data_IF_145254294575
#
_entry.id   IF_145254294575
#
_cell.length_a   1.000
_cell.length_b   1.000
_cell.length_c   1.000
_cell.angle_alpha   90.00
_cell.angle_beta   90.00
_cell.angle_gamma   90.00
#
_symmetry.space_group_name_H-M   'P 1'
#
loop_
_entity.id
_entity.type
_entity.pdbx_description
1 polymer ?
#
# COMPACT_ATOMS: atom_id res chain seq x y z
N UNK A 1 0.67 3.14 24.00
CA UNK A 1 0.49 3.44 22.24
C UNK A 1 0.62 1.26 22.16
N UNK A 2 -0.27 0.88 22.18
CA UNK A 2 -0.33 -0.75 22.13
C UNK A 2 -0.28 -0.77 20.26
N UNK A 3 1.30 -1.60 19.88
CA UNK A 3 1.79 -1.88 18.76
C UNK A 3 0.72 -2.93 17.79
N UNK A 4 0.35 -2.41 17.04
CA UNK A 4 -0.21 -3.76 16.12
C UNK A 4 0.26 -4.37 15.05
N UNK A 5 0.09 -6.12 15.52
CA UNK A 5 1.14 -6.37 15.06
C UNK A 5 0.37 -7.49 13.56
N UNK A 6 1.13 -7.64 12.52
CA UNK A 6 0.71 -8.79 11.65
C UNK A 6 1.52 -10.25 11.33
N UNK A 7 1.03 -11.31 11.85
CA UNK A 7 2.10 -12.32 11.27
C UNK A 7 1.14 -12.87 10.48
N UNK A 8 1.95 -13.22 8.98
CA UNK A 8 1.51 -14.74 8.11
C UNK A 8 2.29 -16.03 8.63
N UNK A 9 1.20 -16.60 8.87
CA UNK A 9 0.95 -18.25 9.59
C UNK A 9 1.76 -19.08 8.41
N UNK A 10 2.19 -20.23 8.38
CA UNK A 10 2.79 -20.88 9.39
C UNK A 10 4.19 -20.27 9.82
N UNK A 11 4.93 -19.88 8.80
CA UNK A 11 6.27 -19.24 8.88
C UNK A 11 6.44 -17.70 7.46
N UNK A 12 5.90 -17.20 7.50
CA UNK A 12 5.16 -16.00 7.01
C UNK A 12 6.01 -15.18 7.98
N UNK A 13 6.43 -13.93 6.88
CA UNK A 13 6.86 -12.75 7.51
C UNK A 13 5.85 -12.09 8.37
N UNK A 14 6.69 -11.39 9.78
CA UNK A 14 5.84 -10.76 10.51
C UNK A 14 6.37 -9.21 10.19
N UNK A 15 4.99 -8.44 10.36
CA UNK A 15 5.36 -6.68 10.18
C UNK A 15 4.70 -6.42 11.96
N UNK A 16 5.34 -5.77 12.47
CA UNK A 16 4.91 -4.28 13.58
C UNK A 16 4.31 -3.08 13.04
N UNK A 17 3.62 -2.27 13.27
CA UNK A 17 3.01 -1.22 12.99
C UNK A 17 2.53 -0.53 14.02
N UNK A 18 3.12 0.84 14.04
CA UNK A 18 2.91 1.83 15.46
C UNK A 18 2.28 2.54 15.01
N UNK A 19 0.78 2.88 15.09
CA UNK A 19 -0.52 3.21 14.59
C UNK A 19 -0.23 4.63 15.34
N UNK A 20 -0.60 5.98 14.54
CA UNK A 20 -0.64 7.81 14.82
C UNK A 20 -1.84 7.87 14.50
N UNK A 21 -2.45 9.11 14.67
CA UNK A 21 -3.72 10.05 13.91
C UNK A 21 -4.58 9.28 14.06
N UNK A 22 -5.41 7.89 14.84
CA UNK A 22 -6.07 7.01 15.14
C UNK A 22 -7.13 8.01 15.48
N UNK A 23 -8.23 7.87 14.39
CA UNK A 23 -9.93 8.18 14.18
C UNK A 23 -10.58 6.91 14.19
N UNK A 24 -11.39 6.81 15.72
CA UNK A 24 -11.92 5.59 15.65
C UNK A 24 -13.32 5.86 14.93
N UNK A 25 -13.88 4.49 14.54
CA UNK A 25 -15.74 4.38 13.65
C UNK A 25 -16.27 5.44 14.89
N UNK A 26 -16.07 5.14 15.95
CA UNK A 26 -17.20 5.59 16.61
C UNK A 26 -17.48 7.27 16.95
N UNK A 27 -16.12 8.05 16.67
CA UNK A 27 -16.37 9.04 16.76
C UNK A 27 -16.69 10.11 15.55
N UNK A 28 -17.11 9.22 14.40
CA UNK A 28 -17.85 9.86 13.43
C UNK A 28 -19.47 9.75 13.54
N UNK A 29 -19.84 10.29 12.47
CA UNK A 29 -21.62 10.79 12.98
C UNK A 29 -21.79 9.29 12.48
N UNK A 30 -23.48 8.81 13.25
CA UNK A 30 -23.81 7.68 13.09
C UNK A 30 -24.23 6.86 11.42
N UNK A 31 -23.19 6.98 10.47
CA UNK A 31 -23.79 6.17 9.56
C UNK A 31 -23.63 4.32 9.87
N UNK A 32 -24.86 4.53 9.23
CA UNK A 32 -25.39 2.82 9.38
C UNK A 32 -24.34 1.75 9.20
N UNK A 33 -24.80 0.17 9.64
CA UNK A 33 -23.69 -0.26 9.48
C UNK A 33 -23.20 -0.85 8.01
N UNK A 34 -21.83 -0.53 7.50
CA UNK A 34 -21.24 -0.37 6.28
C UNK A 34 -21.28 -2.08 5.97
N UNK A 35 -21.34 -1.96 4.27
CA UNK A 35 -22.12 -3.24 3.79
C UNK A 35 -20.76 -4.46 3.97
N UNK A 36 -21.30 -5.29 4.39
CA UNK A 36 -20.24 -6.65 4.48
C UNK A 36 -19.73 -7.16 3.46
N UNK A 37 -19.30 -6.56 2.09
CA UNK A 37 -18.57 -6.96 1.17
C UNK A 37 -17.56 -6.72 1.66
N UNK A 38 -16.59 -7.78 0.95
CA UNK A 38 -14.90 -7.37 0.67
C UNK A 38 -14.46 -6.34 0.06
N UNK A 39 -13.81 -5.42 0.79
CA UNK A 39 -13.36 -4.20 0.28
C UNK A 39 -11.81 -4.57 -0.97
N UNK A 40 -12.52 -3.90 -2.22
CA UNK A 40 -11.09 -3.50 -3.18
C UNK A 40 -10.01 -2.98 -2.43
N UNK A 41 -9.19 -3.08 -2.77
CA UNK A 41 -7.36 -1.92 -2.48
C UNK A 41 -7.07 -1.49 -3.28
N UNK A 42 -6.83 -0.20 -3.12
CA UNK A 42 -6.37 0.80 -3.81
C UNK A 42 -4.92 1.13 -3.19
N UNK A 43 -3.72 1.15 -4.02
CA UNK A 43 -2.66 1.14 -3.39
C UNK A 43 -1.74 2.58 -3.82
N UNK A 44 -1.40 3.48 -3.57
CA UNK A 44 -0.45 5.16 -4.06
C UNK A 44 0.75 4.55 -3.57
N UNK A 45 1.76 4.69 -4.36
CA UNK A 45 3.65 5.30 -4.17
C UNK A 45 3.22 3.35 -3.39
N UNK A 46 4.48 3.45 -2.51
CA UNK A 46 4.41 1.80 -2.65
C UNK A 46 5.61 0.92 -3.99
N UNK A 47 6.41 1.35 -3.99
CA UNK A 47 7.08 0.98 -5.98
C UNK A 47 7.96 0.34 -5.68
N UNK A 48 8.59 0.36 -4.47
CA UNK A 48 10.24 0.50 -4.62
C UNK A 48 10.16 -1.37 -4.06
N UNK A 49 11.24 -2.20 -3.60
CA UNK A 49 11.28 -4.06 -3.16
C UNK A 49 10.92 -3.82 -1.89
N UNK A 50 10.96 -2.94 -0.92
CA UNK A 50 10.23 -2.98 0.11
C UNK A 50 8.84 -2.72 0.44
N UNK A 51 8.68 -1.60 -0.63
CA UNK A 51 7.19 -1.13 -0.79
C UNK A 51 5.96 -2.13 -1.67
N UNK A 52 6.89 -2.51 -2.35
CA UNK A 52 5.63 -4.28 -2.86
C UNK A 52 5.90 -5.00 -1.68
N UNK A 53 6.91 -5.90 -0.60
CA UNK A 53 6.62 -6.33 -0.14
C UNK A 53 5.77 -5.96 1.33
N UNK A 54 5.85 -4.42 2.00
CA UNK A 54 5.12 -4.18 2.49
C UNK A 54 3.33 -4.17 1.67
N UNK A 55 3.13 -4.08 0.75
CA UNK A 55 1.98 -3.72 0.06
C UNK A 55 1.16 -5.52 -0.51
N UNK A 56 1.99 -6.55 -0.11
CA UNK A 56 1.95 -8.24 -0.26
C UNK A 56 1.48 -8.31 0.72
N UNK A 57 1.81 -8.04 2.34
CA UNK A 57 1.64 -8.41 3.38
C UNK A 57 0.24 -7.97 3.72
N UNK A 58 0.02 -6.51 3.49
CA UNK A 58 -1.32 -5.61 3.37
C UNK A 58 -2.37 -6.63 2.25
N UNK A 59 -1.59 -6.48 1.34
CA UNK A 59 -3.30 -7.36 -0.06
C UNK A 59 -3.61 -8.31 1.08
N UNK A 60 -2.60 -9.12 1.53
CA UNK A 60 -3.46 -10.94 2.44
C UNK A 60 -3.74 -11.18 3.24
N UNK A 61 -4.35 -9.76 4.21
CA UNK A 61 -5.25 -9.99 5.35
C UNK A 61 -6.68 -9.47 4.94
N UNK A 62 -6.86 -9.47 3.20
CA UNK A 62 -8.02 -8.97 2.91
C UNK A 62 -8.73 -10.39 1.76
N UNK A 63 -9.63 -10.81 1.77
CA UNK A 63 -9.99 -12.00 1.13
C UNK A 63 -9.90 -10.87 -0.56
N UNK A 64 -9.64 -11.83 -1.97
CA UNK A 64 -10.37 -11.14 -3.22
C UNK A 64 -11.76 -10.49 -3.05
N UNK A 65 -11.52 -9.17 -3.42
CA UNK A 65 -13.07 -8.40 -4.14
C UNK A 65 -13.44 -9.23 -4.69
N UNK A 66 -15.05 -9.06 -4.86
CA UNK A 66 -15.94 -9.14 -6.42
C UNK A 66 -15.61 -7.92 -7.13
N UNK A 67 -15.61 -7.94 -8.16
CA UNK A 67 -15.63 -6.84 -9.30
C UNK A 67 -16.57 -5.67 -9.06
N UNK A 68 -18.13 -6.12 -8.38
CA UNK A 68 -19.37 -4.94 -8.48
C UNK A 68 -19.08 -4.48 -6.92
N UNK A 69 -17.96 -4.46 -6.46
CA UNK A 69 -18.18 -4.30 -4.64
C UNK A 69 -17.86 -2.35 -4.41
N UNK A 70 -18.18 -2.09 -4.20
CA UNK A 70 -18.30 -0.20 -4.23
C UNK A 70 -17.40 -0.11 -2.92
N UNK A 71 -16.80 -0.69 -1.80
CA UNK A 71 -16.28 -0.57 -0.88
C UNK A 71 -14.88 -0.77 -1.31
N UNK A 72 -13.80 0.58 -0.68
CA UNK A 72 -12.39 0.41 -1.37
C UNK A 72 -11.66 1.02 -0.30
N UNK A 73 -10.77 0.27 0.35
CA UNK A 73 -9.80 0.41 0.95
C UNK A 73 -8.37 1.07 0.43
N UNK A 74 -8.27 1.90 0.72
CA UNK A 74 -6.98 2.92 0.12
C UNK A 74 -5.83 2.82 1.34
N UNK A 75 -4.52 2.36 0.56
CA UNK A 75 -3.23 2.64 1.14
C UNK A 75 -2.81 3.75 0.23
N UNK A 76 -2.34 4.87 0.77
CA UNK A 76 -0.97 5.67 0.38
C UNK A 76 0.35 6.00 1.13
N UNK A 77 1.05 6.21 0.28
CA UNK A 77 2.16 5.89 1.14
C UNK A 77 3.06 8.08 0.96
N UNK A 78 2.90 8.75 1.56
CA UNK A 78 3.58 10.08 2.05
C UNK A 78 4.69 10.25 2.98
N UNK A 79 5.83 10.14 2.66
CA UNK A 79 6.84 10.62 3.31
C UNK A 79 7.61 9.39 4.34
N UNK A 80 7.11 8.42 2.97
CA UNK A 80 6.93 6.86 4.26
C UNK A 80 6.86 6.09 5.49
N UNK A 81 5.84 7.14 5.38
CA UNK A 81 4.34 6.70 6.10
C UNK A 81 3.31 6.33 5.58
N UNK A 82 2.91 5.10 5.91
CA UNK A 82 2.22 4.49 5.15
C UNK A 82 0.28 5.16 5.98
N UNK A 83 -0.76 5.51 4.64
CA UNK A 83 -1.72 5.66 5.26
C UNK A 83 -3.00 5.21 5.21
N UNK A 84 -3.78 5.33 6.04
CA UNK A 84 -5.16 4.14 6.07
C UNK A 84 -6.31 4.81 5.86
N UNK A 85 -7.36 5.18 4.87
CA UNK A 85 -8.58 5.21 4.64
C UNK A 85 -9.39 4.02 4.16
N UNK A 86 -10.70 4.55 4.98
CA UNK A 86 -11.26 3.21 4.04
C UNK A 86 -13.08 4.05 3.81
N UNK A 87 -13.59 4.28 2.40
CA UNK A 87 -14.05 4.71 1.64
C UNK A 87 -15.22 3.75 0.98
N UNK A 88 -16.49 4.02 0.41
CA UNK A 88 -17.40 4.00 0.15
C UNK A 88 -17.31 4.44 -1.78
N UNK A 89 -17.15 4.37 -2.53
CA UNK A 89 -17.53 5.01 -4.00
C UNK A 89 -19.32 5.29 -4.45
N UNK A 90 -19.66 6.15 -4.91
CA UNK A 90 -20.65 6.19 -5.54
C UNK A 90 -20.68 6.62 -6.88
N UNK A 91 -21.10 6.38 -8.26
CA UNK A 91 -21.20 7.20 -9.09
C UNK A 91 -22.89 7.57 -9.23
N UNK A 92 -22.73 9.38 -9.44
CA UNK A 92 -24.19 9.87 -9.77
C UNK A 92 -23.67 10.92 -10.47
N UNK A 93 -24.28 10.47 -11.93
CA UNK A 93 -24.11 11.65 -12.98
C UNK A 93 -22.98 11.51 -13.49
N UNK A 94 -22.19 10.78 -13.53
CA UNK A 94 -20.79 10.16 -13.83
C UNK A 94 -19.71 10.94 -12.76
N UNK A 95 -20.25 11.91 -11.75
CA UNK A 95 -19.44 12.47 -10.63
C UNK A 95 -19.32 10.89 -10.04
N UNK A 96 -18.03 10.77 -8.99
CA UNK A 96 -17.45 10.27 -8.37
C UNK A 96 -17.93 10.58 -7.22
N UNK A 97 -18.88 10.42 -6.07
CA UNK A 97 -18.81 10.78 -4.54
C UNK A 97 -18.51 9.28 -3.86
N UNK A 98 -17.24 9.94 -3.04
CA UNK A 98 -16.70 8.93 -2.06
C UNK A 98 -17.52 9.39 -0.75
N UNK A 99 -17.21 8.37 0.61
CA UNK A 99 -18.13 8.27 1.62
C UNK A 99 -17.28 7.47 2.64
N UNK A 100 -16.43 8.43 3.46
CA UNK A 100 -15.73 7.53 4.80
C UNK A 100 -16.58 6.88 5.46
N UNK A 101 -16.32 5.39 5.99
CA UNK A 101 -17.18 4.75 6.90
C UNK A 101 -16.43 4.63 7.86
N UNK A 102 -15.14 3.98 7.63
CA UNK A 102 -14.13 3.46 8.84
C UNK A 102 -12.99 4.24 9.64
N UNK A 103 -11.96 3.59 10.43
CA UNK A 103 -11.21 4.37 10.75
C UNK A 103 -10.43 4.95 9.86
N UNK A 104 -9.47 6.05 10.45
CA UNK A 104 -8.85 6.61 9.77
C UNK A 104 -7.07 6.40 10.28
N UNK A 105 -5.95 5.90 10.31
CA UNK A 105 -5.06 5.67 10.99
C UNK A 105 -3.84 6.39 9.91
N UNK A 106 -2.29 5.92 10.42
CA UNK A 106 -1.26 6.42 9.51
C UNK A 106 -0.79 5.45 10.63
N UNK A 107 0.73 4.82 9.77
CA UNK A 107 1.51 3.86 10.14
C UNK A 107 2.75 3.79 9.60
N UNK A 108 3.51 3.50 11.04
CA UNK A 108 5.26 3.21 10.72
C UNK A 108 5.23 1.85 10.85
N UNK A 109 5.83 1.18 10.44
CA UNK A 109 6.47 0.03 9.95
C UNK A 109 7.61 -0.86 10.43
N UNK A 110 7.79 -2.15 10.91
CA UNK A 110 8.93 -3.16 11.34
C UNK A 110 8.31 -4.41 10.81
N UNK A 111 9.77 -4.77 9.70
CA UNK A 111 9.40 -5.93 9.32
C UNK A 111 10.48 -7.04 9.68
N UNK A 112 10.41 -8.36 10.10
CA UNK A 112 11.52 -9.31 10.12
C UNK A 112 10.28 -10.74 9.61
N UNK A 113 11.92 -11.78 9.33
CA UNK A 113 11.40 -12.21 8.92
C UNK A 113 11.38 -13.90 9.67
N UNK A 114 10.03 -14.04 10.15
CA UNK A 114 9.97 -15.03 11.65
C UNK A 114 8.76 -15.23 12.20
N UNK A 115 8.15 -15.96 12.79
CA UNK A 115 6.94 -16.23 13.65
C UNK A 115 7.01 -14.94 14.39
N UNK A 116 5.96 -14.75 15.16
CA UNK A 116 6.00 -13.72 16.10
C UNK A 116 6.28 -14.06 17.40
N UNK A 117 6.57 -15.51 18.08
CA UNK A 117 7.00 -15.85 18.88
C UNK A 117 8.47 -15.50 19.02
N UNK A 118 9.65 -15.48 17.55
CA UNK A 118 10.81 -15.50 17.69
C UNK A 118 11.16 -13.91 17.29
N UNK A 119 11.05 -12.52 17.59
CA UNK A 119 11.08 -11.53 17.60
C UNK A 119 12.84 -10.82 18.09
N UNK A 120 13.21 -12.03 18.80
CA UNK A 120 14.33 -11.61 19.39
C UNK A 120 15.33 -11.90 18.69
N UNK A 121 15.19 -13.28 17.88
CA UNK A 121 16.40 -14.72 17.36
C UNK A 121 16.22 -14.10 15.96
N UNK A 122 15.10 -13.67 15.05
CA UNK A 122 14.26 -13.44 13.67
C UNK A 122 15.30 -12.43 13.27
N UNK A 123 15.91 -12.39 11.98
CA UNK A 123 16.17 -11.43 10.98
C UNK A 123 15.38 -10.92 10.65
N UNK A 124 16.07 -9.53 11.27
CA UNK A 124 15.36 -8.24 10.99
C UNK A 124 15.87 -7.18 9.81
N UNK A 125 14.38 -7.45 8.72
CA UNK A 125 14.36 -7.12 7.41
C UNK A 125 14.47 -5.90 7.33
N UNK A 126 13.54 -4.74 8.21
CA UNK A 126 13.30 -3.33 8.10
C UNK A 126 13.14 -3.21 9.18
N UNK A 127 13.71 -2.07 9.92
CA UNK A 127 13.43 -1.21 11.02
C UNK A 127 13.06 0.32 10.36
N UNK A 128 12.79 0.99 11.18
CA UNK A 128 12.51 2.59 11.18
C UNK A 128 13.76 3.33 11.95
N UNK A 129 14.56 3.68 11.43
CA UNK A 129 15.64 4.36 12.48
C UNK A 129 15.53 6.06 12.27
N UNK A 130 15.24 6.62 13.54
CA UNK A 130 14.61 8.24 13.08
C UNK A 130 16.15 8.96 13.61
N UNK A 131 16.96 8.42 14.16
CA UNK A 131 18.41 9.13 14.91
C UNK A 131 19.40 8.44 13.70
N UNK A 132 19.16 8.74 12.80
CA UNK A 132 20.34 8.44 11.63
C UNK A 132 19.74 9.92 11.08
N UNK A 133 21.47 11.03 10.45
CA UNK A 133 21.69 12.52 10.30
C UNK A 133 21.04 12.21 8.98
N UNK A 134 21.06 11.07 8.14
CA UNK A 134 20.04 10.75 6.38
C UNK A 134 18.78 10.34 6.71
N UNK A 135 18.12 10.13 7.54
CA UNK A 135 17.16 9.30 7.68
C UNK A 135 16.01 10.60 6.59
N UNK A 136 15.75 11.83 7.38
CA UNK A 136 15.28 12.70 6.11
C UNK A 136 15.16 13.13 5.11
N UNK A 137 16.21 12.31 4.57
CA UNK A 137 16.47 12.93 2.97
C UNK A 137 16.34 11.18 2.38
N UNK A 138 16.21 10.10 2.64
CA UNK A 138 16.05 9.10 2.06
C UNK A 138 14.12 8.98 2.11
N UNK A 139 13.88 7.97 0.76
CA UNK A 139 12.23 7.64 1.02
C UNK A 139 12.85 6.12 0.74
N UNK A 140 12.21 5.24 1.40
CA UNK A 140 12.35 3.75 1.35
C UNK A 140 11.60 3.31 0.54
N UNK A 141 10.10 3.97 0.26
CA UNK A 141 8.82 3.35 -0.29
C UNK A 141 8.59 3.81 -1.04
N UNK A 142 8.67 4.52 -1.82
CA UNK A 142 8.30 5.23 -3.02
C UNK A 142 9.55 5.77 -3.33
N UNK A 143 10.15 5.70 -5.10
CA UNK A 143 10.62 5.63 -5.96
C UNK A 143 10.10 7.16 -6.32
N UNK A 144 10.49 8.45 -6.64
CA UNK A 144 9.55 9.57 -6.63
C UNK A 144 9.82 8.71 -8.54
N UNK A 145 8.94 9.15 -9.17
CA UNK A 145 7.93 8.50 -10.36
C UNK A 145 8.29 10.22 -10.75
N UNK A 146 9.78 9.81 -12.03
CA UNK A 146 9.62 11.13 -12.87
C UNK A 146 8.34 10.87 -13.72
N UNK A 147 7.52 12.18 -13.59
CA UNK A 147 6.47 12.51 -15.16
C UNK A 147 5.95 11.37 -15.70
N UNK A 148 4.98 10.74 -15.96
CA UNK A 148 4.53 10.09 -16.59
C UNK A 148 4.21 10.79 -17.70
N UNK A 149 5.11 10.48 -18.93
CA UNK A 149 4.91 10.91 -20.58
C UNK A 149 4.00 9.82 -20.92
N UNK A 150 2.90 10.00 -21.22
CA UNK A 150 2.35 8.85 -22.25
C UNK A 150 3.24 8.44 -23.52
N UNK A 151 3.75 7.08 -23.07
CA UNK A 151 4.29 6.39 -24.23
C UNK A 151 2.98 5.87 -24.79
N UNK A 152 2.57 6.27 -25.81
CA UNK A 152 1.58 5.67 -27.45
C UNK A 152 1.66 4.54 -27.85
N UNK A 153 1.61 3.24 -27.97
CA UNK A 153 2.23 2.78 -28.69
C UNK A 153 2.02 2.42 -30.24
N UNK A 154 2.59 2.92 -30.86
CA UNK A 154 2.61 3.14 -32.11
C UNK A 154 2.78 1.57 -32.94
N UNK A 155 2.22 1.44 -33.23
CA UNK A 155 1.52 -0.29 -33.84
C UNK A 155 2.01 -0.42 -35.37
N UNK A 156 3.35 -1.08 -35.28
CA UNK A 156 3.87 -1.73 -36.57
C UNK A 156 3.64 -1.32 -37.93
N UNK A 157 4.99 -1.12 -38.64
CA UNK A 157 4.50 -1.40 -39.64
C UNK A 157 6.30 -1.79 -40.54
N UNK A 158 5.89 -2.47 -41.75
CA UNK A 158 6.88 -3.51 -42.34
C UNK A 158 8.54 -2.87 -43.22
N UNK A 159 9.34 -3.41 -42.89
CA UNK A 159 10.02 -3.97 -44.32
C UNK A 159 11.51 -4.43 -43.94
N UNK A 160 11.94 -5.48 -44.58
CA UNK A 160 13.13 -5.87 -44.55
C UNK A 160 14.09 -5.21 -46.28
N UNK A 161 15.17 -4.94 -46.06
CA UNK A 161 16.23 -4.49 -46.68
C UNK A 161 17.89 -4.40 -46.39
N UNK A 162 18.57 -5.31 -46.88
CA UNK A 162 19.60 -5.28 -47.35
C UNK A 162 20.56 -4.44 -46.30
N UNK A 163 22.15 -5.40 -45.79
CA UNK A 163 23.26 -5.58 -46.39
C UNK A 163 24.24 -4.41 -46.46
N UNK A 164 25.27 -4.46 -45.54
CA UNK A 164 26.40 -4.38 -45.78
C UNK A 164 27.12 -2.80 -46.20
N UNK A 165 28.54 -2.35 -45.36
CA UNK A 165 29.83 -2.27 -45.52
C UNK A 165 30.20 -1.07 -45.12
N UNK A 166 31.34 -1.26 -44.36
CA UNK A 166 32.37 0.18 -44.67
C UNK A 166 31.86 0.83 -43.10
N UNK A 167 33.12 1.54 -42.28
CA UNK A 167 34.61 1.56 -42.04
C UNK A 167 34.90 1.19 -40.33
#
# INVERSE_FOLDING_TARGET
MFPNLLSHLPFGPTAKFTLFNVLMRHDFEEKGRGSGAYPQHLFHGLNTNLGRRVRCILKHLFPVPKEETKRVVVWYEDEDIIRFRHHTYKYVDRVLETEEHGPRFDMLYKIWRGPLHEEGTAEVEWVFRPYMNTAYKRCFLSTEEGNDTDDEPEAGGTNAKKRLKGL
#
